data_IF_486574637846
#
_entry.id   IF_486574637846
#
_cell.length_a   1.000
_cell.length_b   1.000
_cell.length_c   1.000
_cell.angle_alpha   90.00
_cell.angle_beta   90.00
_cell.angle_gamma   90.00
#
_symmetry.space_group_name_H-M   'P 1'
#
loop_
_entity.id
_entity.type
_entity.pdbx_description
1 polymer ?
#
# COMPACT_ATOMS: atom_id res chain seq x y z
N UNK A 1 14.82 -38.42 50.77
CA UNK A 1 13.88 -37.47 50.97
C UNK A 1 13.73 -36.96 49.27
N UNK A 2 13.34 -37.56 48.69
CA UNK A 2 13.39 -37.67 46.60
C UNK A 2 12.38 -36.35 46.48
N UNK A 3 12.56 -34.94 45.77
CA UNK A 3 11.65 -34.51 45.43
C UNK A 3 11.72 -35.05 43.48
N UNK A 4 10.47 -35.14 43.04
CA UNK A 4 10.44 -35.43 41.54
C UNK A 4 10.40 -33.71 41.28
N UNK A 5 10.48 -33.85 39.73
CA UNK A 5 11.24 -32.67 39.04
C UNK A 5 10.02 -31.94 38.32
N UNK A 6 9.84 -30.90 38.16
CA UNK A 6 8.72 -29.85 37.44
C UNK A 6 8.61 -30.28 35.93
N UNK A 7 7.58 -30.88 35.50
CA UNK A 7 7.11 -31.27 33.99
C UNK A 7 7.09 -29.83 33.09
N UNK A 8 7.64 -29.61 32.12
CA UNK A 8 7.55 -28.49 31.16
C UNK A 8 5.83 -28.24 30.62
N UNK A 9 5.46 -26.95 30.59
CA UNK A 9 4.51 -26.69 30.27
C UNK A 9 4.42 -26.31 28.65
N UNK A 10 3.76 -27.17 27.75
CA UNK A 10 3.84 -27.19 26.29
C UNK A 10 3.01 -25.34 26.00
N UNK A 11 3.93 -24.59 25.25
CA UNK A 11 3.46 -23.52 24.84
C UNK A 11 2.48 -23.75 23.80
N UNK A 12 1.38 -23.31 23.72
CA UNK A 12 0.17 -23.69 22.34
C UNK A 12 0.20 -22.40 21.44
N UNK A 13 0.97 -22.01 20.63
CA UNK A 13 1.03 -20.69 20.16
C UNK A 13 -0.23 -20.50 19.12
N UNK A 14 -1.33 -19.49 19.72
CA UNK A 14 -2.50 -19.19 18.93
C UNK A 14 -2.11 -18.89 17.56
N UNK A 15 -2.79 -19.26 16.25
CA UNK A 15 -2.91 -18.72 15.31
C UNK A 15 -3.43 -17.82 15.04
N UNK A 16 -2.86 -16.69 14.72
CA UNK A 16 -3.23 -15.12 14.10
C UNK A 16 -4.74 -15.54 13.40
N UNK A 17 -5.54 -15.61 13.09
CA UNK A 17 -6.41 -14.99 11.97
C UNK A 17 -6.29 -13.81 11.71
N UNK A 18 -6.37 -13.56 10.80
CA UNK A 18 -6.43 -12.24 10.66
C UNK A 18 -7.61 -11.82 9.80
N UNK A 19 -8.71 -10.75 10.42
CA UNK A 19 -9.96 -10.64 10.32
C UNK A 19 -10.40 -10.15 8.61
N UNK A 20 -11.02 -10.44 8.05
CA UNK A 20 -11.30 -10.34 6.64
C UNK A 20 -12.29 -8.99 6.78
N UNK A 21 -12.22 -8.15 6.56
CA UNK A 21 -13.29 -6.69 6.56
C UNK A 21 -14.23 -7.58 5.35
N UNK A 22 -15.39 -7.23 5.96
CA UNK A 22 -17.24 -7.20 5.63
C UNK A 22 -17.36 -6.17 5.67
N UNK A 23 -17.64 -5.15 4.78
CA UNK A 23 -18.97 -4.21 4.83
C UNK A 23 -20.20 -4.43 5.05
N UNK A 24 -20.66 -4.05 5.69
CA UNK A 24 -21.94 -4.35 5.92
C UNK A 24 -23.06 -3.01 5.94
N UNK A 25 -23.95 -2.58 4.96
CA UNK A 25 -24.54 -2.18 4.76
C UNK A 25 -25.89 -1.83 5.85
N UNK A 26 -26.03 -0.56 6.62
CA UNK A 26 -26.76 -0.32 7.39
C UNK A 26 -27.55 0.80 7.30
N UNK A 27 -28.50 1.40 6.76
CA UNK A 27 -29.72 2.12 6.77
C UNK A 27 -30.03 2.34 7.75
N UNK A 28 -31.12 3.48 8.06
CA UNK A 28 -32.29 3.52 9.51
C UNK A 28 -33.56 3.70 8.60
N UNK A 29 -34.44 3.30 9.71
CA UNK A 29 -35.95 3.14 9.45
C UNK A 29 -36.42 4.11 10.03
N UNK A 30 -37.91 4.42 9.96
CA UNK A 30 -38.29 5.75 10.20
C UNK A 30 -39.26 5.97 11.30
N UNK A 31 -40.15 6.85 11.51
CA UNK A 31 -41.48 7.37 11.77
C UNK A 31 -41.93 8.40 12.96
N UNK A 32 -43.12 9.03 13.35
CA UNK A 32 -44.17 9.22 12.46
C UNK A 32 -44.89 10.67 12.12
N UNK A 33 -46.27 10.63 11.80
CA UNK A 33 -47.58 11.08 11.78
C UNK A 33 -47.75 13.08 11.51
N UNK A 34 -48.44 13.50 10.88
CA UNK A 34 -49.45 13.32 10.11
C UNK A 34 -50.50 15.10 9.65
N UNK A 35 -50.98 15.07 8.94
CA UNK A 35 -51.29 16.16 7.99
C UNK A 35 -52.52 17.22 8.03
N UNK A 36 -52.90 17.87 6.90
CA UNK A 36 -53.17 18.45 5.65
C UNK A 36 -53.15 20.07 5.27
N UNK A 37 -53.15 20.27 3.94
CA UNK A 37 -53.96 21.22 3.34
C UNK A 37 -53.24 21.66 2.19
N UNK A 38 -54.15 21.87 1.06
CA UNK A 38 -54.20 22.74 -0.11
C UNK A 38 -53.61 23.16 -0.96
N UNK A 39 -54.19 22.64 -2.61
CA UNK A 39 -53.63 22.81 -4.05
C UNK A 39 -53.53 24.54 -4.01
N UNK A 40 -53.06 25.03 -6.06
CA UNK A 40 -52.79 25.94 -6.13
C UNK A 40 -51.93 26.18 -6.08
N UNK A 41 -51.04 27.17 -7.46
CA UNK A 41 -52.21 27.18 -8.92
C UNK A 41 -50.53 27.45 -9.82
N UNK A 42 -50.76 27.36 -11.66
CA UNK A 42 -49.84 27.51 -12.54
C UNK A 42 -48.99 29.32 -12.64
N UNK A 43 -47.65 28.80 -13.35
CA UNK A 43 -47.30 29.49 -14.23
C UNK A 43 -47.59 30.96 -14.30
N UNK A 44 -46.73 31.84 -14.59
CA UNK A 44 -45.48 31.80 -15.91
C UNK A 44 -44.29 32.42 -16.03
N UNK A 45 -43.31 32.39 -16.93
CA UNK A 45 -42.53 33.38 -18.06
C UNK A 45 -41.28 34.29 -16.98
N UNK A 46 -39.81 33.29 -17.54
CA UNK A 46 -39.28 34.54 -18.46
C UNK A 46 -37.93 34.26 -18.72
N UNK A 47 -37.56 34.92 -19.63
CA UNK A 47 -35.97 34.25 -20.33
C UNK A 47 -34.89 35.10 -20.01
N UNK A 48 -33.62 34.31 -19.56
CA UNK A 48 -32.18 34.99 -20.28
C UNK A 48 -31.35 34.15 -20.93
N UNK A 49 -30.87 34.28 -21.43
CA UNK A 49 -29.46 33.64 -22.16
C UNK A 49 -27.71 34.64 -21.70
N UNK A 50 -27.04 34.02 -22.20
CA UNK A 50 -25.47 34.21 -22.19
C UNK A 50 -24.60 34.19 -20.77
N UNK A 51 -23.63 33.94 -21.11
CA UNK A 51 -22.36 34.01 -20.49
C UNK A 51 -21.69 32.88 -21.08
N UNK A 52 -20.32 33.02 -21.80
CA UNK A 52 -19.47 32.62 -22.42
C UNK A 52 -18.88 32.42 -20.95
N UNK A 53 -18.52 30.94 -20.19
CA UNK A 53 -17.42 30.86 -19.06
C UNK A 53 -16.56 30.02 -20.29
N UNK A 54 -15.41 30.54 -20.38
CA UNK A 54 -14.30 30.28 -21.22
C UNK A 54 -13.39 29.00 -20.71
N UNK A 55 -13.56 27.76 -20.76
CA UNK A 55 -12.96 26.43 -20.36
C UNK A 55 -11.31 26.33 -21.19
N UNK A 56 -10.89 27.28 -19.79
CA UNK A 56 -9.61 27.12 -19.51
C UNK A 56 -9.80 25.95 -18.80
N UNK A 57 -9.46 24.45 -19.03
CA UNK A 57 -8.86 23.53 -18.52
C UNK A 57 -7.36 23.07 -18.38
N UNK A 58 -6.98 23.89 -17.63
CA UNK A 58 -5.87 22.81 -17.57
C UNK A 58 -5.62 21.56 -16.78
N UNK A 59 -6.11 21.16 -17.72
CA UNK A 59 -6.17 19.60 -17.74
C UNK A 59 -4.97 18.84 -17.32
N UNK A 60 -4.64 18.79 -15.95
CA UNK A 60 -3.50 18.00 -15.31
C UNK A 60 -3.50 16.38 -15.96
N UNK A 61 -2.66 15.98 -16.13
CA UNK A 61 -2.57 14.67 -16.85
C UNK A 61 -3.09 13.58 -15.41
N UNK A 62 -4.07 12.30 -15.49
CA UNK A 62 -4.99 12.02 -14.96
C UNK A 62 -3.36 10.98 -13.76
N UNK A 63 -3.70 11.41 -12.75
CA UNK A 63 -2.85 10.76 -11.61
C UNK A 63 -2.83 9.28 -11.30
N UNK A 64 -1.83 8.51 -11.71
CA UNK A 64 -2.03 7.91 -12.36
C UNK A 64 -1.39 6.65 -10.91
N UNK A 65 -1.67 5.37 -10.55
CA UNK A 65 -1.24 5.02 -9.60
C UNK A 65 0.20 4.53 -9.85
N UNK A 66 1.25 4.24 -8.43
CA UNK A 66 1.70 3.33 -8.83
C UNK A 66 2.42 2.94 -7.38
N UNK A 67 3.22 1.40 -7.73
CA UNK A 67 3.86 0.91 -6.76
C UNK A 67 5.20 1.30 -6.11
N UNK A 68 5.55 1.10 -4.86
CA UNK A 68 6.71 1.57 -4.79
C UNK A 68 7.43 0.51 -4.00
N UNK A 69 8.70 0.54 -3.14
CA UNK A 69 9.74 0.35 -2.67
C UNK A 69 10.74 1.32 -1.96
N UNK A 70 10.40 1.36 -0.54
CA UNK A 70 10.66 1.96 -0.07
C UNK A 70 12.23 1.78 1.02
N UNK A 71 13.53 1.60 1.27
CA UNK A 71 14.21 1.27 2.26
C UNK A 71 14.73 1.92 3.44
N UNK A 72 14.64 1.18 4.68
CA UNK A 72 14.96 1.66 5.77
C UNK A 72 16.44 2.25 5.61
N UNK A 73 17.38 3.44 6.06
CA UNK A 73 18.87 3.72 6.51
C UNK A 73 19.09 2.75 7.25
N UNK A 74 18.70 2.85 8.59
CA UNK A 74 18.67 2.65 9.74
C UNK A 74 18.34 0.84 9.50
N UNK A 75 20.07 0.58 10.94
CA UNK A 75 19.54 -0.64 11.11
C UNK A 75 18.35 -1.12 12.46
N UNK A 76 17.78 -1.93 12.31
CA UNK A 76 17.82 -3.29 11.37
C UNK A 76 17.22 -3.28 10.25
N UNK A 77 17.85 -3.32 8.84
CA UNK A 77 17.67 -2.40 7.68
C UNK A 77 15.92 -3.06 7.17
N UNK A 78 15.11 -2.44 6.82
CA UNK A 78 13.86 -2.48 6.18
C UNK A 78 13.30 -2.20 5.02
N UNK A 79 12.20 -3.04 4.42
CA UNK A 79 12.06 -2.47 3.47
C UNK A 79 10.33 -2.57 3.37
N UNK A 80 9.63 -1.55 3.04
CA UNK A 80 8.46 -0.96 2.97
C UNK A 80 7.87 -1.60 1.55
N UNK A 81 6.37 -1.66 1.05
CA UNK A 81 6.01 -1.84 -0.33
C UNK A 81 4.71 -1.36 -0.45
N UNK A 82 4.53 -0.46 -0.80
CA UNK A 82 3.10 0.14 -1.19
C UNK A 82 2.31 0.91 -2.32
N UNK A 83 1.56 1.12 -2.59
CA UNK A 83 0.62 1.93 -3.33
C UNK A 83 -0.08 3.67 -2.89
N UNK A 84 0.42 4.34 -4.14
CA UNK A 84 0.20 5.95 -4.07
C UNK A 84 -0.04 6.52 -5.34
N UNK A 85 -1.11 7.29 -5.33
CA UNK A 85 -1.05 8.31 -7.04
C UNK A 85 0.85 9.26 -7.02
N UNK A 86 0.87 9.30 -5.66
CA UNK A 86 1.72 10.60 -5.83
C UNK A 86 2.67 10.48 -4.26
N UNK A 87 4.08 9.59 -4.95
CA UNK A 87 4.93 9.27 -4.46
C UNK A 87 6.02 10.70 -3.25
N UNK A 88 5.96 11.37 -3.88
CA UNK A 88 6.70 12.45 -2.95
C UNK A 88 6.19 13.10 -2.18
N UNK A 89 4.96 13.21 -2.24
CA UNK A 89 4.19 13.14 -0.86
C UNK A 89 3.72 12.56 0.19
N UNK A 90 4.16 11.09 -0.63
CA UNK A 90 4.12 9.78 0.33
C UNK A 90 5.51 9.30 1.02
N UNK A 91 6.39 9.52 0.44
CA UNK A 91 7.91 9.59 0.97
C UNK A 91 8.00 10.90 2.15
N UNK A 92 7.73 11.57 2.04
CA UNK A 92 7.56 12.99 2.89
C UNK A 92 6.78 12.41 4.44
N UNK A 93 5.46 11.73 4.07
CA UNK A 93 4.46 11.79 5.17
C UNK A 93 5.29 10.06 5.85
N UNK A 94 5.87 8.88 5.08
CA UNK A 94 6.99 8.07 5.52
C UNK A 94 8.07 8.73 6.34
N UNK A 95 8.36 9.70 5.81
CA UNK A 95 9.80 10.45 7.45
C UNK A 95 9.24 11.24 8.19
N UNK A 96 7.88 11.34 7.92
CA UNK A 96 7.64 12.08 9.33
C UNK A 96 7.52 13.69 8.90
N UNK A 97 7.79 14.05 8.08
CA UNK A 97 7.61 15.49 7.39
C UNK A 97 6.07 15.96 7.29
N UNK A 98 5.37 15.21 6.93
CA UNK A 98 3.93 15.23 6.32
C UNK A 98 3.28 14.48 7.48
N UNK A 99 1.62 15.25 7.76
CA UNK A 99 0.68 13.90 8.88
C UNK A 99 0.18 13.03 7.97
N UNK A 100 0.05 11.88 8.47
CA UNK A 100 -0.64 11.02 7.41
C UNK A 100 0.30 9.89 6.99
N UNK A 101 1.14 9.43 7.57
CA UNK A 101 2.47 8.25 7.20
C UNK A 101 1.79 7.18 8.33
N UNK A 102 2.12 5.49 7.75
CA UNK A 102 1.75 4.70 8.11
C UNK A 102 2.00 4.33 9.78
N UNK A 103 1.67 4.25 10.75
CA UNK A 103 2.07 3.52 11.99
C UNK A 103 3.59 2.43 11.79
N UNK A 104 3.70 1.83 11.23
CA UNK A 104 4.55 0.81 10.83
C UNK A 104 5.66 1.88 10.31
N UNK A 105 5.91 2.90 9.77
CA UNK A 105 6.99 3.21 8.84
C UNK A 105 7.50 4.41 9.60
N UNK A 106 7.25 4.44 11.20
CA UNK A 106 7.85 5.29 12.12
C UNK A 106 9.16 5.28 12.48
N UNK A 107 9.08 3.28 12.83
CA UNK A 107 10.53 2.92 13.15
C UNK A 107 11.89 2.55 12.75
N UNK A 108 11.14 3.12 10.47
CA UNK A 108 12.34 2.40 10.05
C UNK A 108 13.31 3.81 9.29
N UNK A 109 12.46 4.83 10.22
CA UNK A 109 12.82 6.55 9.48
C UNK A 109 14.30 6.63 9.43
N UNK A 110 15.24 7.58 8.54
CA UNK A 110 14.74 7.85 7.30
C UNK A 110 14.72 6.69 6.45
N UNK A 111 13.62 6.68 5.34
CA UNK A 111 13.13 6.07 4.36
C UNK A 111 13.74 6.94 3.38
N UNK A 112 14.48 5.72 2.08
CA UNK A 112 14.77 5.76 0.64
C UNK A 112 14.06 5.54 -0.41
N UNK A 113 14.04 5.84 -1.35
CA UNK A 113 13.28 5.28 -2.57
C UNK A 113 14.87 4.18 -3.38
N UNK A 114 13.53 3.06 -3.74
CA UNK A 114 14.86 1.96 -3.63
C UNK A 114 13.58 1.33 -4.96
N UNK A 115 12.90 1.80 -5.26
CA UNK A 115 12.01 1.57 -6.64
C UNK A 115 11.13 1.65 -6.74
N UNK A 116 10.95 2.43 -7.83
CA UNK A 116 8.97 2.80 -8.50
C UNK A 116 8.53 2.49 -9.58
N UNK A 117 7.49 1.68 -9.82
CA UNK A 117 6.82 1.26 -10.49
C UNK A 117 5.35 2.12 -11.04
N UNK A 118 5.48 2.58 -12.40
CA UNK A 118 4.44 3.85 -12.23
C UNK A 118 3.52 3.30 -13.73
N UNK A 119 2.36 3.63 -13.88
CA UNK A 119 1.87 3.32 -15.24
C UNK A 119 0.10 2.64 -14.96
N UNK A 120 0.19 2.36 -13.65
CA UNK A 120 -1.24 1.77 -13.44
C UNK A 120 -2.75 2.95 -13.34
N UNK A 121 -3.36 2.47 -14.12
CA UNK A 121 -4.82 3.18 -14.19
C UNK A 121 -5.75 3.22 -13.21
N UNK A 122 -5.56 2.02 -12.48
CA UNK A 122 -6.40 1.28 -11.79
C UNK A 122 -5.96 0.84 -10.59
N UNK A 123 -6.54 1.05 -9.35
CA UNK A 123 -6.36 1.58 -7.61
C UNK A 123 -5.87 -0.36 -7.59
N UNK A 124 -6.95 -1.01 -8.06
CA UNK A 124 -7.02 -2.74 -8.06
C UNK A 124 -5.91 -3.51 -8.19
N UNK A 125 -5.44 -3.27 -9.70
CA UNK A 125 -4.24 -3.62 -10.01
C UNK A 125 -3.05 -3.17 -9.61
N UNK A 126 -2.68 -2.01 -9.14
CA UNK A 126 -1.49 -1.85 -8.21
C UNK A 126 -1.50 -2.23 -6.81
N UNK A 127 -2.95 -2.35 -6.12
CA UNK A 127 -3.11 -3.45 -5.23
C UNK A 127 -2.69 -4.67 -5.18
N UNK A 128 -3.23 -5.34 -6.36
CA UNK A 128 -2.66 -6.88 -6.78
C UNK A 128 -1.41 -6.85 -6.90
N UNK A 129 -0.63 -5.97 -7.43
CA UNK A 129 0.78 -6.07 -8.19
C UNK A 129 1.49 -5.76 -6.70
N UNK A 130 1.20 -4.98 -5.86
CA UNK A 130 1.88 -4.93 -4.29
C UNK A 130 1.24 -5.96 -3.55
N UNK A 131 0.41 -6.80 -3.52
CA UNK A 131 0.29 -7.97 -2.87
C UNK A 131 1.17 -8.98 -3.18
N UNK A 132 0.97 -9.39 -5.03
CA UNK A 132 1.82 -10.54 -5.56
C UNK A 132 3.08 -10.10 -5.35
N UNK A 133 3.80 -9.06 -5.14
CA UNK A 133 5.18 -8.81 -4.92
C UNK A 133 5.31 -8.95 -3.48
N UNK A 134 4.67 -8.59 -2.41
CA UNK A 134 4.44 -9.11 -1.01
C UNK A 134 5.07 -10.71 -0.89
N UNK A 135 3.88 -11.43 -1.28
CA UNK A 135 3.71 -12.76 -1.31
C UNK A 135 5.37 -13.54 -2.13
N UNK A 136 5.56 -13.29 -3.51
CA UNK A 136 6.58 -13.74 -3.76
C UNK A 136 7.85 -13.36 -3.14
N UNK A 137 8.49 -12.02 -2.32
CA UNK A 137 8.98 -12.03 -1.63
C UNK A 137 9.35 -13.30 -0.30
N UNK A 138 7.73 -13.23 0.34
CA UNK A 138 7.71 -14.36 1.18
C UNK A 138 8.37 -16.01 1.10
N UNK A 139 7.61 -15.94 0.08
CA UNK A 139 8.38 -17.56 -0.62
C UNK A 139 9.80 -17.87 -0.88
N UNK A 140 9.94 -16.44 -1.35
CA UNK A 140 11.65 -16.88 -1.82
C UNK A 140 12.30 -16.57 -0.45
N UNK A 141 12.20 -16.07 0.84
CA UNK A 141 13.08 -16.81 1.87
C UNK A 141 13.01 -17.46 2.73
N UNK A 142 11.29 -18.01 2.63
CA UNK A 142 11.62 -20.05 3.04
C UNK A 142 12.31 -21.41 2.15
N UNK A 143 12.58 -20.57 1.41
CA UNK A 143 13.86 -21.42 0.43
C UNK A 143 15.42 -21.79 0.52
N UNK A 144 15.76 -20.73 1.18
CA UNK A 144 17.03 -20.89 1.33
C UNK A 144 17.74 -22.31 2.41
N UNK A 145 18.05 -22.81 2.36
CA UNK A 145 18.94 -23.73 3.04
C UNK A 145 20.15 -23.16 3.48
N UNK A 146 20.59 -23.96 5.20
CA UNK A 146 21.28 -23.00 5.60
C UNK A 146 22.59 -23.34 5.81
N UNK A 147 23.50 -22.87 4.34
CA UNK A 147 24.91 -22.83 4.55
C UNK A 147 24.99 -21.51 4.74
N UNK A 148 26.72 -21.57 4.79
CA UNK A 148 27.49 -20.55 5.75
C UNK A 148 27.21 -18.95 6.24
N UNK A 149 27.10 -18.79 7.02
CA UNK A 149 27.77 -17.35 8.23
C UNK A 149 28.47 -16.86 7.81
N UNK A 150 28.49 -15.40 7.20
CA UNK A 150 29.48 -14.21 6.93
C UNK A 150 28.71 -13.01 7.43
N UNK A 151 29.55 -12.77 7.89
CA UNK A 151 29.50 -11.28 8.99
C UNK A 151 29.49 -10.16 7.74
N UNK A 152 28.33 -9.54 7.68
CA UNK A 152 28.72 -7.58 7.67
C UNK A 152 27.12 -6.95 7.68
N UNK A 153 26.78 -5.78 8.12
CA UNK A 153 25.87 -5.25 8.23
C UNK A 153 25.50 -4.91 7.05
N UNK A 154 26.50 -4.39 6.12
CA UNK A 154 26.67 -3.57 4.98
C UNK A 154 25.73 -4.83 3.83
N UNK A 155 26.22 -5.49 4.11
CA UNK A 155 25.71 -6.75 2.85
C UNK A 155 24.44 -6.73 3.21
N UNK A 156 23.37 -6.80 4.90
CA UNK A 156 22.75 -6.95 4.73
C UNK A 156 21.17 -6.32 3.72
N UNK A 157 21.75 -4.95 3.85
CA UNK A 157 20.81 -4.06 2.81
C UNK A 157 20.83 -4.62 1.06
N UNK A 158 22.27 -4.76 0.88
CA UNK A 158 22.25 -5.43 -0.65
C UNK A 158 21.30 -6.64 -0.84
N UNK A 159 21.53 -7.71 0.13
CA UNK A 159 20.94 -9.14 -0.09
C UNK A 159 19.48 -8.81 0.03
N UNK A 160 18.99 -7.67 1.03
CA UNK A 160 17.50 -7.68 0.91
C UNK A 160 16.96 -6.82 -0.41
N UNK A 161 18.11 -6.11 -1.20
CA UNK A 161 17.56 -5.34 -2.21
C UNK A 161 17.11 -6.56 -3.46
N UNK A 162 18.52 -7.39 -3.74
CA UNK A 162 18.50 -8.18 -4.59
C UNK A 162 17.60 -9.09 -4.55
N UNK A 163 16.94 -9.75 -2.93
CA UNK A 163 15.68 -10.45 -2.70
C UNK A 163 14.33 -10.11 -3.51
N UNK A 164 14.48 -8.81 -2.99
CA UNK A 164 12.89 -8.06 -3.05
C UNK A 164 13.48 -7.82 -5.18
N UNK A 165 14.41 -7.33 -5.56
CA UNK A 165 14.74 -7.41 -7.21
C UNK A 165 14.13 -8.67 -7.97
N UNK A 166 14.85 -10.29 -7.39
CA UNK A 166 14.50 -11.36 -8.28
C UNK A 166 12.71 -11.61 -7.31
N UNK A 167 12.75 -11.01 -6.67
CA UNK A 167 10.79 -11.08 -6.40
C UNK A 167 10.10 -10.37 -7.47
N UNK A 168 10.65 -9.25 -7.78
CA UNK A 168 9.55 -7.95 -8.68
C UNK A 168 9.56 -8.84 -10.22
N UNK A 169 10.91 -9.69 -10.42
CA UNK A 169 10.69 -10.38 -11.58
C UNK A 169 10.26 -11.35 -11.78
N UNK A 170 10.28 -12.09 -10.72
CA UNK A 170 8.84 -13.08 -10.91
C UNK A 170 7.41 -12.67 -11.16
N UNK A 171 7.53 -11.33 -10.58
CA UNK A 171 6.11 -10.75 -10.46
C UNK A 171 5.53 -10.31 -12.15
N UNK A 172 6.59 -9.85 -12.40
CA UNK A 172 6.74 -9.33 -13.92
C UNK A 172 6.37 -10.25 -14.56
N UNK A 173 6.63 -11.69 -14.34
CA UNK A 173 6.44 -12.41 -15.27
C UNK A 173 5.11 -13.15 -15.12
N UNK A 174 4.38 -12.53 -14.24
CA UNK A 174 3.34 -13.31 -13.76
C UNK A 174 2.00 -12.22 -14.18
N UNK A 175 2.39 -10.69 -14.38
CA UNK A 175 1.05 -9.87 -14.47
C UNK A 175 1.47 -9.64 -16.05
N UNK A 176 0.91 -9.15 -16.87
CA UNK A 176 0.78 -8.27 -18.35
C UNK A 176 1.42 -6.55 -17.71
N UNK A 177 2.69 -6.23 -17.57
CA UNK A 177 3.35 -5.05 -17.04
C UNK A 177 4.27 -4.44 -17.65
N UNK A 178 4.28 -4.41 -19.15
CA UNK A 178 4.58 -4.30 -20.82
C UNK A 178 4.72 -2.70 -20.53
N UNK A 179 2.90 -2.01 -20.39
CA UNK A 179 3.00 -0.89 -20.43
C UNK A 179 3.44 0.01 -19.02
N UNK A 180 4.08 -0.65 -18.29
CA UNK A 180 4.29 0.11 -16.72
C UNK A 180 6.02 0.05 -16.74
N UNK A 181 6.22 1.88 -16.50
CA UNK A 181 7.56 2.18 -16.43
C UNK A 181 8.29 1.96 -14.72
N UNK A 182 9.25 1.35 -14.90
CA UNK A 182 9.78 0.94 -13.31
C UNK A 182 11.47 1.19 -13.16
N UNK A 183 11.53 2.56 -12.42
CA UNK A 183 12.73 2.90 -12.34
C UNK A 183 13.08 2.39 -10.96
N UNK A 184 14.36 1.54 -10.94
CA UNK A 184 15.21 0.83 -9.70
C UNK A 184 16.00 1.87 -9.48
N UNK A 185 16.26 2.57 -8.24
CA UNK A 185 17.24 3.51 -8.35
C UNK A 185 18.36 3.18 -7.41
N UNK A 186 18.04 1.86 -6.64
CA UNK A 186 19.54 1.57 -5.52
C UNK A 186 19.97 0.30 -6.46
N UNK A 187 20.99 0.55 -7.32
CA UNK A 187 21.70 -0.18 -8.07
C UNK A 187 22.10 -1.32 -6.83
N UNK A 188 21.28 -2.81 -7.20
CA UNK A 188 22.75 -4.12 -6.38
C UNK A 188 23.86 -4.00 -6.95
N UNK A 189 25.13 -3.16 -6.32
CA UNK A 189 26.28 -3.11 -7.01
C UNK A 189 26.92 -4.93 -6.87
#
# INVERSE_FOLDING_TARGET
MERPLSTTFRSVKPRILIPRCTSTLKSPKPSPKTPPKSLQSLSPTSIKSNSSASARSSSKPPSLWSVYLILSTNTPIKTYVGVTTNFSRRLKQHNGELRGGAKASRAGRPWVCACIIRGFKDKSRACEFESRWKITSRKQSRRKTPNEKGSQADNGSLQLLQHRHAALDKVRCLIDCSHLRIAWKLSPV
#
